data_IF_272785093553
#
_entry.id   IF_272785093553
#
_cell.length_a   1.000
_cell.length_b   1.000
_cell.length_c   1.000
_cell.angle_alpha   90.00
_cell.angle_beta   90.00
_cell.angle_gamma   90.00
#
_symmetry.space_group_name_H-M   'P 1'
#
loop_
_entity.id
_entity.type
_entity.pdbx_description
1 polymer ?
#
# COMPACT_ATOMS: atom_id res chain seq x y z
N UNK A 1 26.98 11.21 -6.16
CA UNK A 1 27.54 10.40 -4.82
C UNK A 1 25.80 11.47 -3.81
N UNK A 2 25.57 10.42 -3.51
CA UNK A 2 24.34 10.70 -2.15
C UNK A 2 24.85 11.35 -0.88
N UNK A 3 24.97 12.46 -0.67
CA UNK A 3 25.27 13.75 0.24
C UNK A 3 23.82 14.30 0.65
N UNK A 4 23.92 13.48 1.64
CA UNK A 4 23.05 13.47 2.36
C UNK A 4 23.40 14.06 4.22
N UNK A 5 23.26 14.87 4.47
CA UNK A 5 23.04 14.91 6.28
C UNK A 5 23.00 13.87 7.19
N UNK A 6 23.67 12.77 8.28
CA UNK A 6 23.61 11.67 8.74
C UNK A 6 21.74 11.90 9.31
N UNK A 7 20.91 10.39 9.20
CA UNK A 7 19.61 10.87 10.19
C UNK A 7 19.55 10.91 11.27
N UNK A 8 19.25 11.97 11.82
CA UNK A 8 18.85 11.95 13.57
C UNK A 8 17.54 11.18 13.49
N UNK A 9 18.03 10.52 14.93
CA UNK A 9 16.18 9.90 15.31
C UNK A 9 16.41 10.14 16.91
N UNK A 10 15.14 10.45 17.09
CA UNK A 10 14.91 10.76 18.92
C UNK A 10 13.77 10.29 19.44
N UNK A 11 13.37 9.87 20.33
CA UNK A 11 12.22 9.00 21.37
C UNK A 11 11.67 10.70 21.28
N UNK A 12 10.00 10.76 21.13
CA UNK A 12 9.31 11.74 21.09
C UNK A 12 8.55 11.81 22.74
N UNK A 13 8.71 12.68 24.14
CA UNK A 13 7.78 12.17 24.99
C UNK A 13 6.34 12.34 25.00
N UNK A 14 5.89 12.50 24.08
CA UNK A 14 4.33 12.76 23.65
C UNK A 14 4.59 12.19 22.16
N UNK A 15 3.39 11.28 22.48
CA UNK A 15 2.78 10.66 20.68
C UNK A 15 1.82 11.63 20.08
N UNK A 16 1.95 12.78 19.30
CA UNK A 16 1.00 13.67 18.07
C UNK A 16 -0.16 12.42 17.58
N UNK A 17 -1.23 12.61 17.54
CA UNK A 17 -1.64 12.12 16.88
C UNK A 17 -1.28 12.53 14.77
N UNK A 18 -0.89 11.04 14.70
CA UNK A 18 -0.03 11.11 13.33
C UNK A 18 -1.00 11.97 12.18
N UNK A 19 -2.59 11.49 12.42
CA UNK A 19 -3.51 12.60 11.38
C UNK A 19 -3.51 14.00 11.11
N UNK A 20 -3.44 14.32 12.44
CA UNK A 20 -3.59 15.94 12.86
C UNK A 20 -2.24 16.28 12.20
N UNK A 21 -0.87 15.50 12.63
CA UNK A 21 0.42 15.94 12.09
C UNK A 21 0.73 16.13 10.82
N UNK A 22 0.11 15.07 9.92
CA UNK A 22 -0.41 15.10 8.17
C UNK A 22 -0.84 16.03 7.48
N UNK A 23 -1.84 16.25 8.43
CA UNK A 23 -2.89 17.30 8.24
C UNK A 23 -2.31 18.67 8.20
N UNK A 24 -1.47 19.24 9.60
CA UNK A 24 -1.13 20.33 9.31
C UNK A 24 0.39 20.81 8.54
N UNK A 25 0.94 19.51 8.55
CA UNK A 25 2.02 19.40 7.59
C UNK A 25 1.84 20.05 5.88
N UNK A 26 0.54 19.08 5.58
CA UNK A 26 -0.21 19.05 4.26
C UNK A 26 -0.69 21.13 4.02
N UNK A 27 -1.29 21.43 5.39
CA UNK A 27 -1.92 22.78 5.08
C UNK A 27 -0.96 24.14 4.98
N UNK A 28 0.12 23.47 5.52
CA UNK A 28 1.59 24.36 5.21
C UNK A 28 2.25 24.17 4.19
N UNK A 29 1.77 23.12 2.93
CA UNK A 29 1.99 23.44 1.72
C UNK A 29 3.07 22.07 1.51
N UNK A 30 2.87 21.14 2.81
CA UNK A 30 4.45 20.19 2.53
C UNK A 30 3.59 18.97 2.23
N UNK A 31 4.54 18.16 1.18
CA UNK A 31 3.74 16.75 0.72
C UNK A 31 3.99 15.89 1.88
N UNK A 32 2.90 14.75 1.84
CA UNK A 32 3.02 13.90 3.11
C UNK A 32 2.15 12.59 2.46
N UNK A 33 2.51 11.74 3.23
CA UNK A 33 2.09 10.43 3.44
C UNK A 33 1.73 9.74 4.82
N UNK A 34 0.83 9.21 4.64
CA UNK A 34 0.39 8.54 6.45
C UNK A 34 0.16 7.15 5.61
N UNK A 35 0.73 6.16 6.83
CA UNK A 35 0.43 4.67 6.73
C UNK A 35 0.07 4.47 8.12
N UNK A 36 -1.18 4.38 9.13
CA UNK A 36 -1.38 4.23 10.30
C UNK A 36 -2.14 2.47 10.19
N UNK A 37 -1.79 2.02 11.59
CA UNK A 37 -2.97 1.02 12.07
C UNK A 37 -3.12 1.18 13.14
N UNK A 38 -3.99 1.33 13.50
CA UNK A 38 -4.61 1.85 14.59
C UNK A 38 -4.74 0.58 15.84
N UNK A 39 -3.74 -0.69 15.79
CA UNK A 39 -3.53 -1.44 16.78
C UNK A 39 -2.33 -1.29 17.85
N UNK A 40 -2.24 -1.86 18.94
CA UNK A 40 -0.78 -1.13 19.73
C UNK A 40 0.60 -1.93 19.20
N UNK A 41 0.28 -2.80 18.43
CA UNK A 41 1.28 -3.49 18.49
C UNK A 41 2.33 -3.21 16.65
N UNK A 42 1.08 -2.44 15.91
CA UNK A 42 1.40 -2.12 14.74
C UNK A 42 2.61 -0.81 14.43
N UNK A 43 3.34 -0.60 13.44
CA UNK A 43 4.12 0.27 13.00
C UNK A 43 3.41 1.30 12.55
N UNK A 44 3.01 2.24 12.78
CA UNK A 44 2.16 3.63 12.22
C UNK A 44 3.98 4.80 11.65
N UNK A 45 3.65 5.43 10.44
CA UNK A 45 4.14 6.05 10.33
C UNK A 45 3.48 7.65 9.22
N UNK A 46 3.85 8.90 10.03
CA UNK A 46 3.76 10.05 9.30
C UNK A 46 4.76 10.60 8.84
N UNK A 47 5.21 10.91 7.25
CA UNK A 47 5.98 11.28 6.54
C UNK A 47 5.35 12.45 6.24
N UNK A 48 6.16 13.26 6.68
CA UNK A 48 6.60 15.05 6.57
C UNK A 48 7.53 15.73 5.22
N UNK A 49 7.22 16.28 4.31
CA UNK A 49 8.07 16.53 3.37
C UNK A 49 9.02 16.18 2.45
N UNK A 50 9.78 16.35 1.89
CA UNK A 50 10.45 15.22 1.22
C UNK A 50 12.22 15.82 1.47
N UNK A 51 12.63 15.08 1.98
CA UNK A 51 14.33 14.64 1.48
C UNK A 51 14.76 14.04 0.30
N UNK A 52 14.17 13.09 -0.02
CA UNK A 52 14.62 12.08 -1.48
C UNK A 52 13.38 11.40 -1.96
N UNK A 53 13.08 11.32 -2.93
CA UNK A 53 12.24 10.46 -3.63
C UNK A 53 12.70 9.72 -4.61
N UNK A 54 12.64 8.28 -4.54
CA UNK A 54 12.38 6.96 -5.53
C UNK A 54 11.36 6.96 -6.19
N UNK A 55 11.52 7.50 -7.32
CA UNK A 55 10.51 7.59 -8.24
C UNK A 55 10.29 6.61 -9.55
N UNK A 56 9.20 6.52 -10.27
CA UNK A 56 9.19 5.79 -11.59
C UNK A 56 9.62 6.32 -12.70
N UNK A 57 10.90 5.76 -13.57
CA UNK A 57 11.17 6.99 -14.77
C UNK A 57 11.43 5.86 -15.96
N UNK A 58 11.62 6.27 -16.75
CA UNK A 58 11.48 5.61 -18.27
C UNK A 58 12.97 4.81 -18.18
N UNK A 59 12.48 3.50 -18.47
CA UNK A 59 14.06 2.37 -18.43
C UNK A 59 14.57 1.94 -16.96
N UNK A 60 13.59 2.55 -15.49
CA UNK A 60 14.22 2.32 -14.29
C UNK A 60 13.50 3.39 -12.79
N UNK A 61 14.54 3.86 -12.17
CA UNK A 61 13.70 4.71 -11.27
C UNK A 61 14.83 5.57 -11.20
N UNK A 62 14.39 6.75 -11.03
CA UNK A 62 15.29 7.62 -10.70
C UNK A 62 15.06 8.31 -8.93
N UNK A 63 16.58 8.67 -8.79
CA UNK A 63 16.30 8.98 -6.87
C UNK A 63 16.49 10.72 -7.77
N UNK A 64 15.32 11.30 -6.98
CA UNK A 64 15.18 12.87 -6.99
C UNK A 64 15.65 13.12 -5.43
N UNK A 65 16.20 14.97 -5.43
CA UNK A 65 16.33 15.41 -4.26
C UNK A 65 15.01 16.34 -3.99
N UNK A 66 15.46 17.15 -2.91
CA UNK A 66 14.38 17.89 -2.23
C UNK A 66 13.80 18.65 -3.30
N UNK A 67 14.58 18.90 -4.24
CA UNK A 67 14.03 19.96 -5.52
C UNK A 67 13.11 19.36 -6.41
N UNK A 68 13.74 18.52 -6.38
CA UNK A 68 12.99 17.61 -7.46
C UNK A 68 14.17 16.89 -8.69
N UNK A 69 15.33 17.58 -8.41
CA UNK A 69 16.15 17.19 -9.40
C UNK A 69 16.71 15.65 -9.20
N UNK A 70 16.84 15.21 -10.31
CA UNK A 70 17.49 14.21 -10.63
C UNK A 70 19.18 13.68 -10.21
N UNK A 71 19.29 13.38 -9.44
CA UNK A 71 20.46 12.77 -8.35
C UNK A 71 21.33 11.40 -8.78
N UNK A 72 20.34 10.56 -8.98
CA UNK A 72 20.86 9.20 -9.43
C UNK A 72 19.95 8.60 -9.83
N UNK A 73 20.42 7.32 -10.79
CA UNK A 73 19.23 6.08 -11.52
C UNK A 73 19.72 4.90 -12.17
N UNK A 74 18.38 4.06 -11.44
CA UNK A 74 19.25 3.02 -11.10
C UNK A 74 17.80 2.11 -12.65
N UNK A 75 18.93 1.37 -13.42
CA UNK A 75 18.43 0.71 -14.42
C UNK A 75 17.72 -0.32 -13.95
N UNK A 76 16.30 -1.07 -14.64
CA UNK A 76 15.98 -1.41 -14.76
C UNK A 76 14.32 -2.18 -15.15
N UNK A 77 13.81 -2.96 -16.10
CA UNK A 77 12.42 -3.41 -16.07
C UNK A 77 11.41 -3.51 -15.37
N UNK A 78 11.73 -3.95 -14.37
CA UNK A 78 11.29 -4.54 -13.09
C UNK A 78 11.61 -2.69 -12.08
N UNK A 79 10.89 -2.59 -11.83
CA UNK A 79 10.89 -1.39 -10.93
C UNK A 79 10.63 -1.21 -9.87
N UNK A 80 10.09 -2.44 -9.04
CA UNK A 80 10.55 -2.61 -7.69
C UNK A 80 11.70 -3.02 -7.45
N UNK A 81 12.22 -4.28 -8.54
CA UNK A 81 13.75 -4.44 -8.14
C UNK A 81 14.78 -3.33 -8.47
N UNK A 82 14.21 -2.75 -9.28
CA UNK A 82 15.47 -1.10 -9.31
C UNK A 82 14.62 -0.40 -8.20
N UNK A 83 13.97 -0.34 -7.74
CA UNK A 83 13.73 0.67 -6.65
C UNK A 83 14.60 0.01 -5.16
N UNK A 84 14.12 -1.60 -5.28
CA UNK A 84 14.85 -1.98 -3.60
C UNK A 84 16.82 -1.78 -3.88
N UNK A 85 16.67 -1.47 -5.00
CA UNK A 85 18.30 -1.59 -5.74
C UNK A 85 18.84 -0.65 -4.93
N UNK A 86 18.10 0.47 -5.60
CA UNK A 86 18.13 2.24 -5.01
C UNK A 86 17.95 2.45 -3.96
N UNK A 87 17.59 1.52 -2.96
CA UNK A 87 16.93 1.74 -1.33
C UNK A 87 18.12 1.35 -0.42
N UNK A 88 18.45 0.09 -1.07
CA UNK A 88 19.83 -0.11 -0.60
C UNK A 88 21.29 1.05 -0.95
N UNK A 89 21.14 1.13 -1.54
CA UNK A 89 22.34 2.65 -1.65
C UNK A 89 22.27 3.88 -0.54
N UNK A 90 20.71 4.33 -0.95
CA UNK A 90 20.33 5.49 0.08
C UNK A 90 20.66 5.09 1.38
N UNK A 91 19.79 4.16 1.65
CA UNK A 91 20.01 3.28 2.97
C UNK A 91 20.94 3.40 4.01
N UNK A 92 22.19 2.87 2.90
CA UNK A 92 23.34 2.48 3.18
C UNK A 92 24.10 4.12 3.24
N UNK A 93 23.83 4.94 2.50
CA UNK A 93 24.56 6.24 2.98
C UNK A 93 24.02 7.40 3.88
N UNK A 94 22.69 7.21 4.15
CA UNK A 94 22.29 7.67 5.37
C UNK A 94 22.14 7.24 6.50
N UNK A 95 22.29 5.65 6.57
CA UNK A 95 23.13 4.77 7.78
C UNK A 95 24.45 5.27 8.87
N UNK A 96 25.51 5.89 7.29
CA UNK A 96 26.69 6.37 7.62
C UNK A 96 26.87 7.15 9.26
N UNK A 97 25.77 7.42 10.04
CA UNK A 97 25.86 7.84 11.33
C UNK A 97 24.92 7.04 12.41
N UNK A 98 25.89 7.98 13.54
CA UNK A 98 25.61 6.74 14.98
C UNK A 98 24.15 7.25 15.24
N UNK A 99 23.03 6.74 14.46
CA UNK A 99 21.52 6.75 14.74
C UNK A 99 21.51 5.22 15.17
N UNK A 100 20.77 5.61 16.39
CA UNK A 100 19.84 4.43 16.57
C UNK A 100 18.82 3.20 15.78
N UNK A 101 18.64 4.13 14.55
CA UNK A 101 17.26 3.86 14.07
C UNK A 101 17.63 3.71 12.75
N UNK A 102 17.31 3.30 11.64
CA UNK A 102 17.28 3.23 10.51
C UNK A 102 16.48 3.82 9.30
N UNK A 103 16.73 4.52 8.35
CA UNK A 103 16.16 5.71 7.49
C UNK A 103 15.14 4.90 7.64
N UNK A 104 14.26 6.07 6.88
CA UNK A 104 12.72 5.21 6.81
C UNK A 104 11.91 5.78 5.49
N UNK A 105 11.48 4.87 4.45
CA UNK A 105 11.11 5.27 3.09
C UNK A 105 9.32 4.78 3.00
N UNK A 106 8.79 5.78 3.00
CA UNK A 106 7.22 5.60 2.68
C UNK A 106 6.47 5.81 1.55
N UNK A 107 6.13 5.13 0.92
CA UNK A 107 5.24 5.26 -0.64
C UNK A 107 4.78 4.05 -1.24
N UNK A 108 4.48 3.69 -2.41
CA UNK A 108 3.63 2.79 -3.10
C UNK A 108 4.16 3.10 -4.92
N UNK A 109 2.58 1.85 -5.42
CA UNK A 109 3.21 1.98 -6.74
C UNK A 109 2.13 1.39 -7.49
N UNK A 110 2.12 2.01 -8.35
CA UNK A 110 0.56 1.51 -9.24
C UNK A 110 0.71 0.32 -9.80
N UNK A 111 -0.78 -0.72 -9.79
CA UNK A 111 -0.65 -1.91 -10.00
C UNK A 111 -0.04 -2.43 -11.32
N UNK A 112 -0.37 -1.19 -12.42
CA UNK A 112 0.18 -1.01 -13.50
C UNK A 112 1.46 -0.44 -14.22
N UNK A 113 2.34 -0.86 -14.21
CA UNK A 113 3.58 0.05 -14.40
C UNK A 113 3.24 0.89 -15.70
N UNK A 114 2.56 0.61 -16.47
CA UNK A 114 2.38 1.45 -18.23
C UNK A 114 1.63 1.79 -17.82
N UNK A 115 0.93 2.58 -16.93
CA UNK A 115 -0.84 3.06 -16.66
C UNK A 115 0.00 5.03 -16.90
N UNK A 116 -0.98 5.29 -17.76
CA UNK A 116 -1.11 6.60 -18.37
C UNK A 116 -1.65 7.46 -16.93
N UNK A 117 -0.69 8.28 -16.70
CA UNK A 117 -0.95 9.20 -15.82
C UNK A 117 -1.61 10.42 -15.96
N UNK A 118 -2.93 10.11 -16.05
CA UNK A 118 -3.97 11.12 -16.54
C UNK A 118 -5.69 11.02 -15.72
N UNK A 119 -6.06 12.51 -15.20
CA UNK A 119 -7.15 12.20 -14.86
C UNK A 119 -6.50 12.50 -12.86
N UNK A 120 -7.65 11.89 -11.91
CA UNK A 120 -7.42 12.14 -10.94
C UNK A 120 -5.90 11.22 -10.38
N UNK A 121 -5.24 10.81 -11.05
CA UNK A 121 -3.62 9.97 -11.11
C UNK A 121 -2.97 11.04 -11.56
N UNK A 122 -2.85 11.83 -12.57
CA UNK A 122 -1.97 13.06 -12.76
C UNK A 122 -0.74 13.02 -11.93
N UNK A 123 -1.10 13.47 -10.24
CA UNK A 123 -0.34 13.99 -9.40
C UNK A 123 0.79 12.53 -8.91
N UNK A 124 0.02 11.48 -9.23
CA UNK A 124 1.09 9.99 -8.58
C UNK A 124 1.89 9.66 -9.69
N UNK A 125 3.41 9.30 -9.28
CA UNK A 125 4.18 8.80 -10.16
C UNK A 125 3.77 7.05 -10.05
N UNK A 126 4.42 6.16 -11.27
CA UNK A 126 4.10 4.99 -11.47
C UNK A 126 4.50 4.02 -10.42
N UNK A 127 5.27 5.17 -9.47
CA UNK A 127 6.06 4.23 -8.26
C UNK A 127 6.57 5.47 -7.45
N UNK A 128 6.42 5.87 -5.89
CA UNK A 128 7.28 6.38 -5.23
C UNK A 128 7.91 5.85 -3.91
N UNK A 129 8.40 6.12 -3.36
CA UNK A 129 8.99 5.77 -1.79
C UNK A 129 9.86 7.00 -1.72
N UNK A 130 9.18 7.73 -1.01
CA UNK A 130 10.01 9.25 0.11
C UNK A 130 10.66 8.56 0.89
N UNK A 131 11.91 9.13 1.40
CA UNK A 131 12.97 9.66 2.20
C UNK A 131 12.09 10.66 2.83
N UNK A 132 11.15 11.13 3.69
CA UNK A 132 10.53 12.27 4.41
C UNK A 132 11.84 13.67 5.03
N UNK A 133 11.35 14.44 4.84
CA UNK A 133 12.42 15.36 6.09
C UNK A 133 12.28 15.06 7.44
N UNK A 134 10.98 14.71 7.41
CA UNK A 134 10.71 13.86 9.03
C UNK A 134 10.01 13.01 8.38
N UNK A 135 10.22 11.85 9.99
CA UNK A 135 9.02 10.76 9.64
C UNK A 135 9.31 10.84 11.27
N UNK A 136 7.93 10.20 11.42
CA UNK A 136 7.15 10.40 12.78
C UNK A 136 6.70 8.78 13.19
N UNK A 137 7.33 7.88 13.66
CA UNK A 137 7.46 6.24 13.74
C UNK A 137 6.94 5.91 14.92
N UNK A 138 5.35 5.30 14.44
CA UNK A 138 4.86 4.93 16.79
C UNK A 138 5.55 3.33 16.14
N UNK A 139 5.65 2.74 17.27
CA UNK A 139 5.82 1.00 17.20
C UNK A 139 5.98 0.54 18.63
N UNK A 140 5.14 -0.39 19.33
CA UNK A 140 5.20 -0.74 20.19
C UNK A 140 4.85 -0.32 21.36
N UNK A 141 4.14 0.86 21.19
CA UNK A 141 3.84 1.67 22.14
C UNK A 141 4.88 3.31 22.53
N UNK A 142 6.27 3.13 21.77
CA UNK A 142 6.95 4.48 21.71
C UNK A 142 7.35 4.96 20.41
N UNK A 143 7.00 6.02 20.71
CA UNK A 143 7.18 6.84 18.80
C UNK A 143 8.40 7.83 19.27
N UNK A 144 9.06 7.92 17.76
CA UNK A 144 10.07 8.40 17.06
C UNK A 144 9.98 9.34 16.12
N UNK A 145 10.88 10.07 16.10
CA UNK A 145 11.02 11.38 15.06
C UNK A 145 12.32 10.95 14.56
N UNK A 146 12.34 10.86 13.32
CA UNK A 146 13.52 10.79 12.24
C UNK A 146 13.71 11.84 11.44
N UNK A 147 14.82 13.07 11.39
CA UNK A 147 14.77 13.63 10.11
C UNK A 147 16.51 12.98 9.62
N UNK A 148 15.58 13.21 7.87
CA UNK A 148 16.92 13.28 7.31
C UNK A 148 17.27 14.76 6.19
N UNK A 149 16.60 15.70 6.75
CA UNK A 149 17.00 16.87 6.36
C UNK A 149 17.01 18.09 7.84
N UNK A 150 18.07 19.20 7.31
CA UNK A 150 18.40 20.11 8.33
C UNK A 150 16.69 20.75 8.85
N UNK A 151 16.60 20.97 9.99
CA UNK A 151 15.74 21.86 10.71
C UNK A 151 14.12 21.21 10.31
N UNK A 152 14.21 19.98 9.56
CA UNK A 152 12.62 19.15 9.36
C UNK A 152 12.50 19.16 10.89
N UNK A 153 13.38 19.32 11.96
CA UNK A 153 12.29 19.05 13.16
C UNK A 153 10.94 20.31 13.88
N UNK A 154 11.29 21.13 13.07
CA UNK A 154 9.94 22.15 13.42
C UNK A 154 8.88 21.67 12.99
N UNK A 155 8.40 20.81 11.61
CA UNK A 155 7.53 19.94 11.20
C UNK A 155 6.82 19.56 12.60
N UNK A 156 7.16 19.32 13.30
CA UNK A 156 6.46 18.87 14.85
C UNK A 156 5.44 20.12 15.58
N UNK A 157 6.07 21.08 14.96
CA UNK A 157 5.86 22.50 15.92
C UNK A 157 4.71 23.12 14.78
N UNK A 158 4.41 22.93 13.81
CA UNK A 158 3.17 22.75 12.91
C UNK A 158 1.82 23.02 13.81
N UNK A 159 1.23 24.50 13.91
CA UNK A 159 -0.02 24.23 14.25
C UNK A 159 -1.26 23.24 14.00
N UNK A 160 -1.55 22.45 15.08
CA UNK A 160 -2.66 21.79 14.59
C UNK A 160 -3.41 22.53 14.09
N UNK A 161 -4.29 21.62 12.90
CA UNK A 161 -5.39 22.55 12.39
C UNK A 161 -6.43 21.94 12.86
N UNK A 162 -7.72 22.90 13.33
CA UNK A 162 -8.99 22.78 13.41
C UNK A 162 -9.67 21.81 12.60
N UNK A 163 -9.62 20.94 12.51
CA UNK A 163 -10.39 19.82 11.59
C UNK A 163 -11.86 20.07 11.78
N UNK A 164 -12.47 20.72 11.27
CA UNK A 164 -14.27 20.94 11.80
C UNK A 164 -14.82 19.56 10.95
N UNK A 165 -16.02 19.33 11.85
CA UNK A 165 -16.27 18.26 11.38
C UNK A 165 -17.39 18.73 9.89
N UNK A 166 -17.51 18.31 8.76
CA UNK A 166 -18.04 18.75 7.40
C UNK A 166 -19.46 18.66 8.11
N UNK A 167 -20.10 19.57 7.75
CA UNK A 167 -21.68 20.31 7.83
C UNK A 167 -22.28 18.54 6.50
N UNK A 168 -23.14 17.77 7.11
CA UNK A 168 -23.31 16.64 6.41
C UNK A 168 -23.61 17.21 4.54
N UNK A 169 -23.02 16.93 3.88
CA UNK A 169 -23.16 17.15 2.68
C UNK A 169 -23.97 16.64 1.65
N UNK A 170 -24.57 16.87 0.91
CA UNK A 170 -25.18 15.69 -0.59
C UNK A 170 -24.25 15.66 -1.19
N UNK A 171 -23.77 14.56 -1.44
CA UNK A 171 -22.94 14.35 -2.94
C UNK A 171 -23.56 13.37 -4.13
N UNK A 172 -23.21 14.25 -5.00
CA UNK A 172 -23.86 13.62 -6.53
C UNK A 172 -23.15 12.39 -6.93
N UNK A 173 -23.18 11.32 -6.84
CA UNK A 173 -22.20 10.26 -7.31
C UNK A 173 -22.80 9.71 -8.82
N UNK A 174 -21.64 9.46 -9.00
CA UNK A 174 -22.35 8.89 -10.55
C UNK A 174 -21.19 7.81 -11.13
N UNK A 175 -21.76 6.78 -11.56
CA UNK A 175 -20.83 5.92 -12.33
C UNK A 175 -20.21 6.55 -13.65
N UNK A 176 -19.25 5.90 -13.69
CA UNK A 176 -18.15 6.81 -15.06
C UNK A 176 -18.08 5.73 -16.18
N UNK A 177 -18.77 4.26 -15.29
CA UNK A 177 -19.14 3.52 -16.56
C UNK A 177 -20.67 2.87 -16.60
N UNK A 178 -21.21 3.16 -17.45
CA UNK A 178 -22.34 2.91 -17.40
C UNK A 178 -23.10 1.68 -16.60
N UNK A 179 -24.16 1.07 -15.56
CA UNK A 179 -24.40 0.12 -15.32
C UNK A 179 -24.77 -1.11 -16.45
N UNK A 180 -25.53 -0.87 -17.15
CA UNK A 180 -25.39 -1.79 -18.70
C UNK A 180 -24.05 -2.45 -19.04
N UNK A 181 -23.19 -2.09 -19.26
CA UNK A 181 -22.06 -1.71 -19.97
C UNK A 181 -20.91 -2.17 -19.07
N UNK A 182 -21.31 -2.35 -17.54
CA UNK A 182 -20.52 -3.14 -16.60
C UNK A 182 -21.17 -4.58 -16.19
N UNK A 183 -22.82 -4.71 -16.55
CA UNK A 183 -23.22 -5.89 -16.47
C UNK A 183 -22.88 -6.59 -17.32
N UNK A 184 -22.73 -6.03 -18.53
CA UNK A 184 -21.90 -6.50 -19.99
C UNK A 184 -20.62 -7.29 -20.02
N UNK A 185 -19.99 -6.52 -18.97
CA UNK A 185 -18.35 -6.55 -18.69
C UNK A 185 -18.51 -8.03 -17.77
N UNK A 186 -19.05 -7.85 -16.67
CA UNK A 186 -18.85 -9.51 -16.09
C UNK A 186 -19.19 -10.48 -16.53
N UNK A 187 -20.61 -10.40 -17.54
CA UNK A 187 -21.23 -11.64 -18.28
C UNK A 187 -20.32 -12.69 -19.14
N UNK A 188 -19.64 -10.96 -19.90
CA UNK A 188 -18.40 -11.27 -20.53
C UNK A 188 -16.92 -12.57 -20.17
N UNK A 189 -17.04 -11.67 -18.87
CA UNK A 189 -15.59 -12.43 -18.17
C UNK A 189 -15.92 -13.65 -17.58
N UNK A 190 -17.27 -14.20 -17.07
CA UNK A 190 -17.98 -14.93 -16.72
C UNK A 190 -17.89 -16.23 -17.46
N UNK A 191 -18.17 -15.68 -18.84
CA UNK A 191 -18.52 -16.89 -19.98
C UNK A 191 -16.76 -17.03 -20.54
N UNK A 192 -15.76 -16.04 -20.43
CA UNK A 192 -14.31 -16.68 -20.79
C UNK A 192 -13.69 -16.85 -19.65
N UNK A 193 -14.25 -16.89 -18.04
CA UNK A 193 -13.45 -18.47 -17.45
C UNK A 193 -13.94 -19.21 -17.41
N UNK A 194 -15.27 -19.91 -17.67
CA UNK A 194 -15.93 -21.19 -18.04
C UNK A 194 -15.32 -22.08 -19.44
N UNK A 195 -15.15 -20.81 -20.25
CA UNK A 195 -14.18 -21.46 -21.41
C UNK A 195 -12.50 -21.75 -20.94
N UNK A 196 -12.19 -21.25 -19.92
CA UNK A 196 -10.77 -21.63 -19.28
C UNK A 196 -10.25 -20.81 -19.77
N UNK A 197 -10.41 -19.43 -20.76
CA UNK A 197 -9.34 -18.57 -20.70
C UNK A 197 -8.55 -17.89 -19.50
N UNK A 198 -9.15 -18.05 -18.17
CA UNK A 198 -8.12 -17.86 -17.05
C UNK A 198 -8.84 -18.57 -15.89
N UNK A 199 -7.89 -18.42 -15.24
CA UNK A 199 -8.16 -19.22 -13.70
C UNK A 199 -9.38 -18.19 -12.61
N UNK A 200 -8.85 -17.01 -12.84
CA UNK A 200 -9.83 -15.69 -11.93
C UNK A 200 -9.49 -14.68 -12.90
N UNK A 201 -10.21 -13.77 -12.64
CA UNK A 201 -10.75 -12.50 -12.82
C UNK A 201 -11.05 -11.38 -11.82
N UNK A 202 -10.48 -10.65 -12.25
CA UNK A 202 -11.30 -9.30 -10.30
C UNK A 202 -11.95 -8.30 -11.66
N UNK A 203 -12.65 -7.83 -11.63
CA UNK A 203 -13.40 -6.61 -12.12
C UNK A 203 -13.55 -5.33 -10.73
N UNK A 204 -13.06 -4.05 -11.04
CA UNK A 204 -12.98 -3.15 -10.42
C UNK A 204 -14.27 -1.96 -11.06
N UNK A 205 -14.74 -1.15 -10.27
CA UNK A 205 -15.82 0.00 -10.89
C UNK A 205 -15.26 1.15 -9.78
N UNK A 206 -15.58 1.90 -10.92
CA UNK A 206 -14.95 3.37 -10.55
C UNK A 206 -16.24 4.08 -10.55
N UNK A 207 -16.55 5.00 -9.35
CA UNK A 207 -17.74 5.97 -9.17
C UNK A 207 -17.32 7.13 -8.63
N UNK A 208 -17.39 8.61 -9.32
CA UNK A 208 -17.48 9.85 -8.99
C UNK A 208 -18.75 10.47 -8.14
N UNK A 209 -18.10 10.71 -6.69
CA UNK A 209 -18.68 11.66 -6.25
C UNK A 209 -18.70 12.89 -5.77
N UNK A 210 -19.35 13.55 -6.38
CA UNK A 210 -19.39 15.46 -6.09
C UNK A 210 -19.99 16.19 -5.20
N UNK A 211 -19.35 17.07 -4.00
CA UNK A 211 -19.96 17.62 -3.26
C UNK A 211 -19.60 19.15 -3.41
N UNK A 212 -20.18 20.28 -2.81
CA UNK A 212 -19.75 21.60 -2.58
C UNK A 212 -18.42 21.49 -1.81
N UNK A 213 -17.52 22.27 -2.04
CA UNK A 213 -16.10 22.80 -1.51
C UNK A 213 -14.93 21.62 -1.66
N UNK A 214 -14.43 21.91 -0.80
CA UNK A 214 -13.13 21.15 -0.52
C UNK A 214 -13.14 20.12 0.39
N UNK A 215 -12.70 18.63 0.38
CA UNK A 215 -12.72 17.48 0.96
C UNK A 215 -11.49 17.79 1.94
N UNK A 216 -11.81 17.62 2.97
CA UNK A 216 -10.42 17.73 3.93
C UNK A 216 -9.97 16.38 4.33
N UNK A 217 -9.22 15.76 3.36
CA UNK A 217 -7.96 14.87 3.23
C UNK A 217 -7.97 14.13 5.24
N UNK A 218 -7.28 14.88 5.48
CA UNK A 218 -7.31 14.46 7.43
C UNK A 218 -8.44 13.72 7.83
N UNK A 219 -9.85 14.60 7.52
CA UNK A 219 -11.20 14.10 8.24
C UNK A 219 -11.82 12.42 7.59
N UNK A 220 -11.27 12.74 6.24
CA UNK A 220 -11.45 11.53 5.66
C UNK A 220 -10.60 10.35 6.76
N UNK A 221 -9.26 10.40 6.50
CA UNK A 221 -8.73 9.75 7.02
C UNK A 221 -8.76 9.42 8.48
N UNK A 222 -9.55 10.36 9.39
CA UNK A 222 -10.05 10.14 10.29
C UNK A 222 -10.94 9.36 10.68
N UNK A 223 -12.00 9.82 9.89
CA UNK A 223 -13.39 8.85 9.31
C UNK A 223 -12.67 7.22 9.09
N UNK A 224 -12.05 6.89 8.31
CA UNK A 224 -11.87 5.49 8.14
C UNK A 224 -10.95 5.03 9.19
N UNK A 225 -9.70 5.90 10.00
CA UNK A 225 -9.34 5.52 11.40
C UNK A 225 -10.54 4.62 12.27
N UNK A 226 -11.66 5.37 12.39
CA UNK A 226 -12.79 5.03 13.42
C UNK A 226 -13.52 4.14 12.86
N UNK A 227 -14.21 4.10 11.22
CA UNK A 227 -14.82 3.22 11.12
C UNK A 227 -13.92 1.81 10.78
N UNK A 228 -12.52 1.64 10.77
CA UNK A 228 -11.94 0.70 10.31
C UNK A 228 -10.61 0.82 11.30
N UNK A 229 -10.99 -0.18 12.58
CA UNK A 229 -9.78 0.25 13.65
C UNK A 229 -8.47 -1.18 13.15
N UNK A 230 -8.74 -2.17 12.01
CA UNK A 230 -7.95 -3.26 12.16
C UNK A 230 -7.68 -2.87 10.78
N UNK A 231 -7.98 -2.00 9.63
CA UNK A 231 -7.62 -1.77 8.82
C UNK A 231 -6.24 -0.94 8.89
N UNK A 232 -5.07 -1.23 7.59
CA UNK A 232 -4.05 0.17 7.31
C UNK A 232 -5.16 1.04 7.06
N UNK A 233 -4.90 2.30 7.64
CA UNK A 233 -4.98 3.69 6.84
C UNK A 233 -3.97 4.51 6.19
N UNK A 234 -4.16 4.79 4.87
CA UNK A 234 -2.93 5.45 4.38
C UNK A 234 -3.71 6.63 3.27
N UNK A 235 -2.98 7.73 3.30
CA UNK A 235 -2.70 8.71 2.94
C UNK A 235 -1.76 9.51 2.00
N UNK A 236 -1.94 9.58 1.10
CA UNK A 236 -0.72 10.51 -0.26
C UNK A 236 -0.93 11.32 -0.66
N UNK A 237 -0.85 12.32 -0.68
CA UNK A 237 -0.64 13.50 -1.40
C UNK A 237 0.15 13.70 -3.06
N UNK A 238 -0.74 13.88 -3.96
CA UNK A 238 0.01 13.97 -5.30
C UNK A 238 0.82 15.13 -5.22
N UNK A 239 1.27 15.23 -6.06
CA UNK A 239 2.23 16.97 -7.03
C UNK A 239 0.85 17.54 -6.93
N UNK A 240 0.22 17.49 -7.68
CA UNK A 240 -1.15 18.43 -7.52
C UNK A 240 -2.20 19.07 -6.77
N UNK A 241 -2.15 18.11 -5.53
CA UNK A 241 -2.00 18.36 -4.03
C UNK A 241 -3.45 17.73 -3.76
N UNK A 242 -3.72 16.70 -4.55
CA UNK A 242 -4.80 15.92 -4.68
C UNK A 242 -4.28 14.90 -3.53
N UNK A 243 -5.30 13.84 -3.17
CA UNK A 243 -4.75 13.13 -2.08
C UNK A 243 -5.62 11.51 -2.63
N UNK A 244 -4.86 10.32 -2.15
CA UNK A 244 -4.96 9.38 -2.28
C UNK A 244 -5.28 9.08 -1.23
N UNK A 245 -7.01 8.29 -0.60
CA UNK A 245 -6.81 7.80 1.11
C UNK A 245 -7.67 6.44 0.99
N UNK A 246 -7.24 5.60 1.84
CA UNK A 246 -8.41 4.40 1.70
C UNK A 246 -8.22 3.84 3.59
N UNK A 247 -8.42 2.45 3.15
CA UNK A 247 -8.22 1.77 3.97
C UNK A 247 -8.15 0.36 3.82
N UNK A 248 -7.24 -0.23 4.04
CA UNK A 248 -6.81 -2.13 3.77
C UNK A 248 -6.65 -2.82 4.69
N UNK A 249 -7.10 -3.99 4.97
CA UNK A 249 -7.14 -4.86 5.90
C UNK A 249 -5.60 -5.77 5.63
N UNK A 250 -5.38 -5.82 4.39
CA UNK A 250 -4.87 -6.93 3.81
C UNK A 250 -3.59 -6.62 3.57
N UNK A 251 -2.44 -7.59 4.39
CA UNK A 251 -0.91 -7.38 4.40
C UNK A 251 -0.41 -8.02 3.13
N UNK A 252 0.45 -7.67 2.26
CA UNK A 252 0.72 -7.91 1.50
C UNK A 252 2.20 -8.33 1.60
N UNK A 253 2.59 -8.02 2.25
CA UNK A 253 4.62 -8.64 3.04
C UNK A 253 4.86 -7.41 4.26
N UNK A 254 5.36 -8.58 5.13
CA UNK A 254 6.03 -7.38 6.17
C UNK A 254 7.03 -8.71 6.48
N UNK A 255 8.35 -8.03 6.61
CA UNK A 255 9.79 -8.60 6.71
C UNK A 255 10.43 -7.80 7.55
N UNK A 256 11.07 -8.84 9.03
CA UNK A 256 11.33 -8.56 9.90
C UNK A 256 12.74 -9.23 10.40
N UNK A 257 13.83 -8.86 10.15
CA UNK A 257 15.28 -9.19 10.27
C UNK A 257 14.91 -10.39 9.03
N UNK A 258 15.54 -11.95 9.33
CA UNK A 258 14.97 -12.99 8.14
C UNK A 258 13.70 -13.23 8.13
N UNK A 259 12.80 -13.03 8.93
CA UNK A 259 11.41 -13.73 8.85
C UNK A 259 10.21 -12.63 7.99
N UNK A 260 9.75 -13.31 6.67
CA UNK A 260 8.88 -12.96 6.16
C UNK A 260 7.27 -13.27 6.51
N UNK A 261 6.42 -12.05 6.31
CA UNK A 261 5.20 -12.74 6.92
C UNK A 261 3.81 -12.24 5.31
N UNK A 262 3.05 -12.78 5.55
CA UNK A 262 1.80 -12.12 4.51
C UNK A 262 0.62 -13.03 4.85
N UNK A 263 -0.45 -12.12 4.71
CA UNK A 263 -2.41 -12.83 4.79
C UNK A 263 -2.63 -12.31 4.01
N UNK A 264 -2.80 -13.25 2.96
CA UNK A 264 -3.66 -13.02 1.74
C UNK A 264 -5.01 -13.67 1.91
N UNK A 265 -5.83 -12.57 1.58
CA UNK A 265 -7.91 -12.71 1.70
C UNK A 265 -8.00 -12.83 0.61
N UNK A 266 -9.04 -14.02 0.43
CA UNK A 266 -10.04 -14.34 -0.63
C UNK A 266 -11.12 -14.72 0.12
N UNK A 267 -12.49 -14.74 -0.76
CA UNK A 267 -13.87 -14.93 -0.26
C UNK A 267 -14.16 -14.41 0.63
N UNK A 268 -15.46 -13.70 0.71
CA UNK A 268 -15.84 -12.70 1.30
C UNK A 268 -17.47 -12.82 1.53
N UNK A 269 -18.30 -12.98 2.93
CA UNK A 269 -19.50 -12.80 3.23
C UNK A 269 -19.64 -11.44 4.06
N UNK A 270 -20.71 -10.41 3.59
CA UNK A 270 -20.94 -9.42 5.40
C UNK A 270 -21.41 -9.77 6.32
N UNK A 271 -20.80 -8.84 7.50
CA UNK A 271 -21.45 -9.58 8.76
C UNK A 271 -22.95 -9.50 8.95
N UNK A 272 -23.31 -10.31 10.09
CA UNK A 272 -24.32 -10.45 10.52
C UNK A 272 -24.96 -9.58 11.29
N UNK A 273 -26.19 -9.44 10.79
CA UNK A 273 -26.98 -8.41 12.16
C UNK A 273 -27.16 -8.91 13.45
N UNK A 274 -26.81 -10.04 13.85
CA UNK A 274 -26.95 -10.52 14.94
C UNK A 274 -25.61 -11.74 15.30
N UNK A 275 -25.05 -11.67 16.39
CA UNK A 275 -24.17 -12.67 16.44
C UNK A 275 -24.15 -13.99 15.93
N UNK A 276 -25.69 -14.81 15.96
CA UNK A 276 -26.09 -16.19 15.39
C UNK A 276 -25.87 -15.90 13.86
N UNK A 277 -26.40 -15.11 12.79
CA UNK A 277 -26.55 -14.46 11.86
C UNK A 277 -24.50 -14.70 11.59
N UNK A 278 -24.18 -13.48 12.19
CA UNK A 278 -22.44 -13.80 12.01
C UNK A 278 -21.67 -14.85 11.90
N UNK A 279 -22.13 -15.85 13.18
CA UNK A 279 -21.88 -16.89 12.96
C UNK A 279 -21.96 -18.13 11.99
N UNK A 280 -23.15 -18.25 11.62
CA UNK A 280 -23.66 -18.42 10.07
C UNK A 280 -23.59 -18.57 9.35
N UNK A 281 -22.68 -17.58 8.95
CA UNK A 281 -22.18 -16.51 7.53
C UNK A 281 -21.27 -16.71 7.95
N UNK A 282 -20.16 -16.83 8.98
CA UNK A 282 -18.86 -17.29 9.19
C UNK A 282 -18.42 -18.79 8.14
N UNK A 283 -19.45 -19.76 8.78
CA UNK A 283 -19.51 -21.10 8.48
C UNK A 283 -19.80 -21.32 7.39
N UNK A 284 -20.76 -20.76 6.54
CA UNK A 284 -20.79 -20.44 5.53
C UNK A 284 -20.09 -20.08 4.10
N UNK A 285 -19.28 -19.34 4.79
CA UNK A 285 -17.98 -18.97 4.15
C UNK A 285 -16.74 -20.17 4.32
N UNK A 286 -16.58 -20.22 5.16
CA UNK A 286 -15.69 -21.88 5.54
C UNK A 286 -16.33 -23.01 4.57
N UNK A 287 -17.60 -23.40 4.44
CA UNK A 287 -18.12 -24.22 3.82
C UNK A 287 -18.18 -24.18 2.22
N UNK A 288 -17.83 -23.03 1.69
CA UNK A 288 -18.21 -22.57 0.50
C UNK A 288 -17.13 -23.26 -0.34
N UNK A 289 -17.61 -24.35 -1.00
CA UNK A 289 -16.33 -25.10 -1.75
C UNK A 289 -15.73 -23.97 -3.04
N UNK A 290 -16.75 -22.65 -3.31
CA UNK A 290 -16.39 -21.77 -4.28
C UNK A 290 -14.90 -20.77 -3.78
N UNK A 291 -15.66 -20.24 -2.40
CA UNK A 291 -14.56 -19.33 -2.26
C UNK A 291 -13.56 -20.17 -1.10
N UNK A 292 -13.56 -21.06 -1.20
CA UNK A 292 -12.01 -21.91 -0.29
C UNK A 292 -11.38 -22.61 -1.66
N UNK A 293 -11.91 -22.58 -3.24
CA UNK A 293 -11.15 -22.67 -4.35
C UNK A 293 -10.20 -21.42 -4.50
N UNK A 294 -11.34 -20.03 -4.68
CA UNK A 294 -10.49 -18.85 -5.08
C UNK A 294 -9.40 -18.61 -3.40
N UNK A 295 -9.49 -19.07 -2.56
CA UNK A 295 -8.84 -18.49 -1.45
C UNK A 295 -7.45 -19.26 -1.73
N UNK A 296 -7.81 -20.74 -1.56
CA UNK A 296 -6.37 -21.74 -1.99
C UNK A 296 -5.86 -21.09 -3.43
N UNK A 297 -6.17 -20.61 -4.14
CA UNK A 297 -4.89 -20.27 -5.82
C UNK A 297 -4.77 -18.61 -5.30
N UNK A 298 -5.03 -17.62 -4.02
CA UNK A 298 -4.41 -16.96 -3.63
C UNK A 298 -3.23 -17.50 -2.92
N UNK A 299 -3.35 -17.72 -2.09
CA UNK A 299 -2.36 -18.40 -0.78
C UNK A 299 -1.57 -19.41 -1.47
N UNK A 300 -1.72 -20.23 -2.23
CA UNK A 300 -0.77 -21.18 -3.16
C UNK A 300 0.30 -20.11 -3.59
N UNK A 301 -0.20 -18.85 -4.41
CA UNK A 301 0.45 -17.82 -5.42
C UNK A 301 1.54 -17.17 -4.19
N UNK A 302 1.23 -17.17 -2.91
CA UNK A 302 1.97 -16.50 -2.38
C UNK A 302 3.26 -17.24 -1.74
N UNK A 303 2.48 -18.26 -1.52
CA UNK A 303 3.57 -19.18 -1.41
C UNK A 303 4.88 -19.71 -2.03
N UNK A 304 4.57 -19.89 -3.45
CA UNK A 304 5.27 -19.66 -4.21
C UNK A 304 6.02 -18.80 -4.80
N UNK A 305 5.19 -17.50 -4.42
CA UNK A 305 5.71 -16.00 -4.82
C UNK A 305 7.46 -15.95 -3.70
N UNK A 306 7.14 -16.26 -2.51
CA UNK A 306 8.02 -16.62 -1.39
C UNK A 306 8.94 -17.47 -1.30
N UNK A 307 8.69 -18.65 -2.07
CA UNK A 307 9.90 -19.62 -2.14
C UNK A 307 11.20 -19.68 -2.68
N UNK A 308 11.22 -18.40 -3.72
CA UNK A 308 12.65 -18.30 -4.34
C UNK A 308 13.94 -17.46 -3.05
N UNK A 309 13.22 -16.87 -2.36
CA UNK A 309 13.82 -16.27 -1.37
C UNK A 309 13.91 -16.59 -0.16
N UNK A 310 13.54 -17.89 0.19
CA UNK A 310 13.10 -18.49 1.74
C UNK A 310 13.78 -20.11 1.69
N UNK A 311 14.40 -20.27 2.81
CA UNK A 311 14.75 -21.85 2.90
C UNK A 311 13.67 -22.64 3.51
N UNK A 312 12.47 -21.89 4.43
CA UNK A 312 11.26 -22.37 4.50
C UNK A 312 9.90 -21.63 4.30
N UNK A 313 8.92 -22.03 3.69
CA UNK A 313 7.75 -21.55 3.75
C UNK A 313 6.78 -22.25 4.35
N UNK A 314 5.98 -21.80 5.02
CA UNK A 314 4.64 -22.38 6.02
C UNK A 314 3.44 -21.53 6.10
N UNK A 315 2.57 -22.36 5.25
CA UNK A 315 1.09 -21.65 5.70
C UNK A 315 -0.36 -21.98 6.40
N UNK A 316 -0.55 -21.34 7.14
CA UNK A 316 -1.52 -22.09 8.62
C UNK A 316 -2.84 -22.43 7.65
N UNK A 317 -3.77 -23.82 8.23
CA UNK A 317 -5.06 -23.73 7.52
C UNK A 317 -5.93 -22.58 7.21
N UNK A 318 -6.83 -21.75 6.60
CA UNK A 318 -7.80 -20.68 6.42
C UNK A 318 -8.18 -20.70 7.76
N UNK A 319 -8.52 -19.32 7.65
CA UNK A 319 -9.67 -19.14 8.91
C UNK A 319 -10.41 -17.86 8.55
N UNK A 320 -11.54 -17.72 9.18
CA UNK A 320 -12.65 -16.48 9.32
C UNK A 320 -11.86 -15.55 10.09
N UNK A 321 -11.61 -14.15 9.30
CA UNK A 321 -11.22 -13.29 9.82
C UNK A 321 -12.62 -11.76 9.81
N UNK A 322 -12.70 -11.44 10.88
CA UNK A 322 -13.59 -10.71 10.82
C UNK A 322 -13.45 -9.33 11.20
N UNK A 323 -13.68 -8.18 10.35
CA UNK A 323 -13.86 -6.59 9.94
C UNK A 323 -15.28 -6.04 10.39
N UNK A 324 -15.48 -4.72 10.40
CA UNK A 324 -16.52 -4.07 10.60
C UNK A 324 -17.69 -4.62 9.92
N UNK A 325 -17.22 -4.62 8.60
CA UNK A 325 -18.48 -4.96 7.70
C UNK A 325 -18.43 -5.97 7.27
N UNK A 326 -17.29 -6.92 7.03
CA UNK A 326 -17.23 -7.98 5.93
C UNK A 326 -16.62 -9.05 6.82
N UNK A 327 -16.26 -10.32 6.49
CA UNK A 327 -15.59 -11.42 6.97
C UNK A 327 -14.97 -12.29 5.63
N UNK A 328 -13.88 -12.40 5.57
CA UNK A 328 -13.35 -12.72 4.42
C UNK A 328 -12.32 -14.08 5.13
N UNK A 329 -12.14 -15.18 4.15
CA UNK A 329 -10.98 -16.11 4.39
C UNK A 329 -9.47 -15.65 4.15
N UNK A 330 -8.81 -16.05 5.35
CA UNK A 330 -7.41 -15.48 5.33
C UNK A 330 -6.72 -16.35 5.79
N UNK A 331 -5.32 -16.65 5.05
CA UNK A 331 -4.22 -17.78 5.39
C UNK A 331 -2.89 -17.04 5.98
N UNK A 332 -2.65 -17.21 7.10
CA UNK A 332 -1.13 -16.46 7.72
C UNK A 332 -0.16 -17.45 6.75
N UNK A 333 0.40 -16.56 6.05
CA UNK A 333 1.75 -17.37 5.30
C UNK A 333 3.40 -16.60 6.28
N UNK A 334 4.05 -17.67 6.58
CA UNK A 334 5.67 -17.05 7.32
C UNK A 334 6.40 -17.36 6.21
N UNK A 335 7.88 -17.44 5.85
CA UNK A 335 8.71 -17.29 5.51
C UNK A 335 9.82 -16.96 5.92
N UNK A 336 11.16 -18.52 6.70
CA UNK A 336 12.20 -17.65 6.66
C UNK A 336 13.10 -17.50 5.78
N UNK A 337 13.77 -16.21 5.61
CA UNK A 337 14.41 -15.79 4.40
C UNK A 337 16.03 -16.46 4.09
N UNK A 338 16.35 -16.64 3.13
CA UNK A 338 17.75 -16.92 3.16
C UNK A 338 18.45 -16.05 2.90
N UNK A 339 19.64 -15.93 3.31
CA UNK A 339 21.17 -14.98 3.84
C UNK A 339 21.71 -14.45 2.68
N UNK A 340 21.81 -13.43 1.84
CA UNK A 340 21.21 -12.06 2.55
C UNK A 340 20.15 -11.95 2.43
N UNK A 341 19.00 -11.54 3.51
CA UNK A 341 17.69 -11.67 3.27
C UNK A 341 17.32 -10.23 2.41
N UNK A 342 16.30 -10.93 1.34
CA UNK A 342 15.94 -9.82 0.49
C UNK A 342 14.76 -9.26 0.93
N UNK A 343 14.58 -7.55 0.73
CA UNK A 343 14.16 -6.46 1.12
C UNK A 343 12.21 -6.53 0.94
N UNK A 344 11.34 -5.85 1.47
CA UNK A 344 10.32 -5.97 1.35
C UNK A 344 9.63 -5.66 -0.44
N UNK A 345 10.64 -5.06 -0.70
CA UNK A 345 9.96 -4.51 -1.94
C UNK A 345 10.77 -5.68 -3.42
N UNK A 346 11.77 -6.53 -2.39
CA UNK A 346 12.17 -7.49 -3.39
C UNK A 346 11.55 -8.58 -3.51
N UNK A 347 10.70 -8.97 -2.30
CA UNK A 347 9.59 -10.45 -2.16
C UNK A 347 8.03 -9.81 -2.39
N UNK A 348 8.10 -8.10 -2.67
CA UNK A 348 6.72 -7.55 -3.24
C UNK A 348 6.73 -7.71 -5.13
N UNK A 349 7.78 -7.79 -5.02
CA UNK A 349 8.26 -7.94 -6.71
C UNK A 349 7.93 -9.43 -7.04
N UNK A 350 8.46 -10.53 -6.38
CA UNK A 350 7.53 -11.59 -6.76
C UNK A 350 6.51 -12.11 -6.50
N UNK A 351 5.40 -10.70 -5.71
CA UNK A 351 3.63 -10.62 -5.50
C UNK A 351 3.57 -11.04 -6.78
N UNK A 352 1.50 -11.90 -6.79
CA UNK A 352 1.01 -12.05 -7.71
C UNK A 352 0.48 -10.46 -8.44
N UNK A 353 0.42 -9.37 -7.40
CA UNK A 353 0.34 -7.97 -7.96
C UNK A 353 1.83 -7.91 -9.41
N UNK A 354 3.36 -8.25 -9.20
CA UNK A 354 3.98 -7.66 -9.79
C UNK A 354 4.83 -8.89 -11.00
N UNK A 355 4.01 -9.89 -10.93
CA UNK A 355 4.08 -10.95 -12.19
C UNK A 355 3.41 -11.49 -13.70
N UNK A 356 2.09 -10.63 -13.86
CA UNK A 356 0.54 -10.73 -14.19
C UNK A 356 1.22 -10.09 -15.86
N UNK A 357 2.37 -9.67 -16.12
CA UNK A 357 3.22 -9.62 -17.45
C UNK A 357 3.36 -11.24 -18.16
N UNK A 358 3.95 -12.12 -17.60
CA UNK A 358 4.12 -13.31 -17.56
C UNK A 358 2.63 -14.44 -18.84
N UNK A 359 1.72 -14.25 -17.66
CA UNK A 359 0.90 -15.29 -18.26
C UNK A 359 -0.07 -14.46 -19.78
N UNK A 360 0.00 -12.99 -19.66
CA UNK A 360 -0.73 -12.82 -20.61
C UNK A 360 -0.04 -12.55 -21.94
N UNK A 361 1.32 -12.95 -21.84
CA UNK A 361 2.24 -12.97 -23.24
C UNK A 361 2.39 -14.11 -23.51
N UNK A 362 2.31 -15.39 -22.51
CA UNK A 362 2.29 -16.74 -23.78
C UNK A 362 0.66 -16.84 -24.25
N UNK A 363 -0.39 -16.01 -23.95
CA UNK A 363 -1.37 -16.70 -24.97
C UNK A 363 -1.85 -15.86 -25.89
N UNK A 364 -0.71 -14.67 -26.18
CA UNK A 364 -0.82 -14.07 -27.39
C UNK A 364 0.52 -14.71 -28.76
N UNK A 365 1.20 -15.71 -27.97
CA UNK A 365 2.29 -15.90 -28.79
C UNK A 365 2.01 -17.72 -29.38
N UNK A 366 0.55 -18.08 -28.78
CA UNK A 366 0.00 -19.19 -29.48
C UNK A 366 -0.70 -18.96 -30.94
N UNK A 367 -1.60 -17.34 -31.27
CA UNK A 367 -2.40 -17.14 -32.53
C UNK A 367 -1.59 -16.51 -33.41
N UNK A 368 -0.15 -16.72 -33.46
CA UNK A 368 0.59 -16.23 -34.88
C UNK A 368 0.88 -17.69 -35.55
N UNK A 369 0.55 -18.80 -35.11
CA UNK A 369 1.25 -19.85 -35.97
C UNK A 369 0.24 -20.50 -36.78
N UNK A 370 -1.12 -19.83 -37.02
CA UNK A 370 -2.23 -20.69 -37.94
C UNK A 370 -2.50 -19.82 -38.29
N UNK A 371 -2.00 -19.62 -39.37
CA UNK A 371 -2.40 -18.92 -40.87
C UNK A 371 -1.93 -18.69 -41.34
#
# INVERSE_FOLDING_TARGET
MIVGAPVRTWELERTPDLVDLVSAARDAGHEVLLIERPMPDAVSVAALGRAFDIVAAAGGVALEDATGAVIDFEPGENRLLAAARMWRRVSSALAAGDSIAAPVAVGGFAYRPDRDPAGPWSGFPALLFRVPALAVMRTRGRTFATSAAPDAADLLDLPPQRLSAPAARKLDVTALRNPVAWTAAVESAAARLRAGEAAKVVLAREVMARGDGVVAAGMVARSLRSAYPSCFIYLVTGADGTAFIGASPELLVRRSGTRAVSQPMAGSVARGATEADDERLAHQLEQSAKDGAEHRLVADFVVEALRPFADSVSARPPEVVRFTNIQHLATAVAADLKEPAANALELAAGSPHARRRRLASRSRRCDHRRA
#
